data_IF_166051845733
#
_entry.id   IF_166051845733
#
_cell.length_a   1.000
_cell.length_b   1.000
_cell.length_c   1.000
_cell.angle_alpha   90.00
_cell.angle_beta   90.00
_cell.angle_gamma   90.00
#
_symmetry.space_group_name_H-M   'P 1'
#
loop_
_entity.id
_entity.type
_entity.pdbx_description
1 polymer ?
#
# COMPACT_ATOMS: atom_id res chain seq x y z
N UNK A 1 20.25 -11.30 23.74
CA UNK A 1 19.70 -10.57 22.77
C UNK A 1 18.93 -11.13 21.75
N UNK A 2 17.21 -11.20 22.13
CA UNK A 2 16.42 -11.74 20.86
C UNK A 2 16.32 -11.29 20.14
N UNK A 3 16.68 -11.53 18.65
CA UNK A 3 16.62 -11.06 17.54
C UNK A 3 15.05 -11.14 16.69
N UNK A 4 14.58 -9.58 16.84
CA UNK A 4 13.22 -9.57 16.66
C UNK A 4 13.08 -9.90 14.98
N UNK A 5 12.15 -10.92 14.87
CA UNK A 5 12.00 -11.54 13.18
C UNK A 5 11.99 -10.60 12.53
N UNK A 6 12.63 -10.72 11.42
CA UNK A 6 12.25 -9.51 10.18
C UNK A 6 10.91 -9.20 9.98
N UNK A 7 10.60 -8.37 9.71
CA UNK A 7 8.91 -8.25 9.18
C UNK A 7 8.74 -9.05 8.25
N UNK A 8 8.09 -10.22 8.16
CA UNK A 8 7.27 -11.20 7.17
C UNK A 8 6.76 -10.44 6.77
N UNK A 9 6.47 -9.88 5.39
CA UNK A 9 4.90 -9.24 5.04
C UNK A 9 3.70 -9.87 5.02
N UNK A 10 3.27 -9.52 6.30
CA UNK A 10 2.23 -10.44 6.85
C UNK A 10 0.72 -11.09 5.66
N UNK A 11 0.77 -10.05 4.57
CA UNK A 11 -0.33 -9.91 3.20
C UNK A 11 0.91 -10.19 2.40
N UNK A 12 1.06 -11.00 1.49
CA UNK A 12 1.90 -11.10 0.42
C UNK A 12 0.66 -11.93 -1.29
N UNK A 13 0.24 -11.19 -2.26
CA UNK A 13 -0.40 -11.27 -3.08
C UNK A 13 -1.32 -10.24 -3.97
N UNK A 14 -1.55 -10.14 -5.06
CA UNK A 14 -2.01 -9.38 -6.07
C UNK A 14 -2.97 -8.34 -5.70
N UNK A 15 -3.79 -8.54 -4.35
CA UNK A 15 -4.75 -8.10 -4.03
C UNK A 15 -4.84 -7.58 -2.34
N UNK A 16 -3.18 -7.03 -2.43
CA UNK A 16 -2.89 -6.70 -1.28
C UNK A 16 -2.34 -5.36 -1.56
N UNK A 17 -3.37 -4.23 -0.98
CA UNK A 17 -2.93 -2.73 -0.98
C UNK A 17 -2.16 -2.48 0.22
N UNK A 18 -1.27 -1.72 0.19
CA UNK A 18 -0.62 -1.05 1.55
C UNK A 18 -0.74 0.46 1.53
N UNK A 19 -1.30 0.53 2.84
CA UNK A 19 -1.70 2.19 3.27
C UNK A 19 -0.99 2.63 4.54
N UNK A 20 -0.44 3.57 4.59
CA UNK A 20 0.48 3.88 5.43
C UNK A 20 0.15 5.55 5.77
N UNK A 21 -0.48 5.79 6.99
CA UNK A 21 -0.31 7.09 7.34
C UNK A 21 0.63 8.05 7.60
N UNK A 22 0.94 8.94 6.78
CA UNK A 22 2.11 9.97 7.34
C UNK A 22 2.04 10.53 8.72
N UNK A 23 2.69 10.60 9.64
CA UNK A 23 2.33 10.98 10.34
C UNK A 23 2.80 12.71 10.82
N UNK A 24 1.98 13.16 11.43
CA UNK A 24 1.80 14.95 11.35
C UNK A 24 1.32 15.85 10.30
N UNK A 25 0.75 14.68 9.13
CA UNK A 25 -0.07 15.36 8.43
C UNK A 25 -1.16 14.72 8.13
N UNK A 26 -2.28 14.76 7.36
CA UNK A 26 -3.62 14.00 6.86
C UNK A 26 -3.16 13.21 5.31
N UNK A 27 -2.07 12.90 5.36
CA UNK A 27 -1.88 12.61 4.19
C UNK A 27 -1.97 10.71 4.57
N UNK A 28 -1.83 10.14 3.06
CA UNK A 28 -1.83 8.66 3.38
C UNK A 28 -1.50 8.42 1.87
N UNK A 29 -0.25 7.90 2.11
CA UNK A 29 0.50 6.89 1.42
C UNK A 29 0.31 5.13 0.66
N UNK A 30 -0.50 5.31 -0.49
CA UNK A 30 -0.95 4.21 -0.96
C UNK A 30 0.33 3.55 -1.81
N UNK A 31 -0.21 1.93 -1.71
CA UNK A 31 1.23 1.12 -2.15
C UNK A 31 0.40 0.40 -3.04
N UNK A 32 -0.04 -0.01 -3.99
CA UNK A 32 -0.47 -1.02 -5.08
C UNK A 32 0.77 -2.36 -4.96
N UNK A 33 -0.07 -3.07 -4.93
CA UNK A 33 0.68 -4.72 -5.49
C UNK A 33 1.48 -4.83 -6.64
N UNK A 34 1.72 -3.96 -7.63
CA UNK A 34 2.51 -3.75 -8.64
C UNK A 34 3.84 -3.21 -8.29
N UNK A 35 3.62 -2.36 -6.62
CA UNK A 35 4.99 -1.42 -6.03
C UNK A 35 4.56 -0.10 -6.57
N UNK A 36 4.13 0.04 -7.21
CA UNK A 36 3.60 1.62 -7.66
C UNK A 36 3.01 2.04 -6.33
N UNK A 37 3.67 3.67 -5.96
CA UNK A 37 3.33 4.37 -4.86
C UNK A 37 3.18 5.41 -4.75
N UNK A 38 2.07 6.06 -4.44
CA UNK A 38 1.40 7.78 -4.53
C UNK A 38 0.86 7.74 -3.12
N UNK A 39 0.85 9.32 -3.01
CA UNK A 39 0.95 10.10 -1.57
C UNK A 39 -0.94 10.83 -2.23
N UNK A 40 -1.71 10.69 -1.12
CA UNK A 40 -3.40 11.69 -1.26
C UNK A 40 -3.52 12.34 -0.07
N UNK A 41 -3.95 12.83 0.19
CA UNK A 41 -4.66 13.38 0.81
C UNK A 41 -6.40 13.35 1.14
N UNK A 42 -6.83 12.74 -0.02
CA UNK A 42 -8.46 12.40 0.37
C UNK A 42 -7.89 10.43 0.37
N UNK A 43 -8.93 9.87 1.51
CA UNK A 43 -8.83 8.80 0.94
C UNK A 43 -9.71 7.94 0.19
N UNK A 44 -11.04 8.72 -0.16
CA UNK A 44 -11.80 8.39 -1.57
C UNK A 44 -10.67 8.49 -2.78
N UNK A 45 -9.75 9.09 -3.15
CA UNK A 45 -8.83 9.27 -4.50
C UNK A 45 -8.54 8.28 -4.04
N UNK A 46 -7.48 7.97 -3.02
CA UNK A 46 -6.62 6.90 -3.04
C UNK A 46 -7.13 5.38 -3.16
N UNK A 47 -8.53 5.09 -2.86
CA UNK A 47 -9.51 4.42 -2.96
C UNK A 47 -9.74 3.86 -4.41
N UNK A 48 -10.07 5.04 -5.38
CA UNK A 48 -10.30 5.22 -6.91
C UNK A 48 -9.02 4.73 -7.45
N UNK A 49 -8.28 5.13 -7.01
CA UNK A 49 -6.73 4.83 -7.60
C UNK A 49 -5.91 3.43 -7.54
N UNK A 50 -6.39 2.79 -6.51
CA UNK A 50 -6.28 1.25 -5.60
C UNK A 50 -6.70 0.40 -6.41
N UNK A 51 -8.10 0.48 -6.83
CA UNK A 51 -9.03 0.00 -7.49
C UNK A 51 -8.67 -0.36 -9.02
N UNK A 52 -9.08 1.20 -8.99
CA UNK A 52 -8.82 1.44 -10.33
C UNK A 52 -7.36 0.90 -11.42
N UNK A 53 -6.23 0.72 -10.62
CA UNK A 53 -5.04 0.38 -11.11
C UNK A 53 -4.82 -0.68 -12.05
N UNK A 54 -5.11 -0.61 -12.94
CA UNK A 54 -4.37 -1.48 -14.18
C UNK A 54 -3.27 -2.56 -13.97
N UNK A 55 -3.30 -3.52 -12.71
CA UNK A 55 -2.18 -4.48 -12.11
C UNK A 55 -2.06 -5.67 -13.40
N UNK A 56 -1.07 -5.81 -14.47
CA UNK A 56 -0.69 -6.84 -15.37
C UNK A 56 -0.14 -8.21 -14.46
N UNK A 57 -0.44 -7.96 -13.45
CA UNK A 57 0.58 -8.76 -12.62
C UNK A 57 0.02 -10.07 -12.19
N UNK A 58 -1.50 -10.27 -13.00
CA UNK A 58 -1.87 -11.72 -13.07
C UNK A 58 -1.31 -12.72 -13.97
N UNK A 59 -0.09 -13.37 -13.24
CA UNK A 59 0.04 -14.57 -14.19
C UNK A 59 1.23 -15.64 -13.35
#
# INVERSE_FOLDING_TARGET
>A
MTAVPANRPMLSGDRVYRIHWVLGTDRLRAVCHCSAEREFEDPVELWDWLLDHPCERSR
#
